data_IF_027337439479
#
_entry.id   IF_027337439479
#
_cell.length_a   1.000
_cell.length_b   1.000
_cell.length_c   1.000
_cell.angle_alpha   90.00
_cell.angle_beta   90.00
_cell.angle_gamma   90.00
#
_symmetry.space_group_name_H-M   'P 1'
#
loop_
_entity.id
_entity.type
_entity.pdbx_description
1 polymer ?
#
# COMPACT_ATOMS: atom_id res chain seq x y z
N UNK A 1 80.39 43.23 51.45
CA UNK A 1 80.99 42.53 52.93
C UNK A 1 79.69 41.70 52.81
N UNK A 2 80.51 40.58 53.32
CA UNK A 2 79.54 39.37 53.63
C UNK A 2 78.53 38.67 52.34
N UNK A 3 78.85 38.02 51.77
CA UNK A 3 78.19 36.52 51.45
C UNK A 3 77.65 35.15 52.20
N UNK A 4 76.87 34.86 52.68
CA UNK A 4 77.03 33.84 53.25
C UNK A 4 75.76 32.50 51.71
N UNK A 5 76.31 31.62 51.50
CA UNK A 5 75.70 30.92 50.53
C UNK A 5 74.73 29.73 51.70
N UNK A 6 73.75 29.29 50.84
CA UNK A 6 73.19 28.16 51.57
C UNK A 6 72.22 27.50 50.42
N UNK A 7 72.59 26.34 49.70
CA UNK A 7 71.77 25.25 48.50
C UNK A 7 70.72 24.97 49.56
N UNK A 8 69.91 24.63 48.58
CA UNK A 8 69.11 23.14 48.39
C UNK A 8 68.49 23.48 47.40
N UNK A 9 68.90 22.72 46.28
CA UNK A 9 67.62 22.06 45.33
C UNK A 9 66.20 21.88 45.40
N UNK A 10 65.49 21.94 43.77
CA UNK A 10 64.84 21.62 43.52
C UNK A 10 63.90 22.18 42.66
N UNK A 11 63.16 21.68 41.45
CA UNK A 11 62.02 21.49 40.62
C UNK A 11 61.29 22.83 40.25
N UNK A 12 61.79 23.14 38.96
CA UNK A 12 60.73 23.51 38.12
C UNK A 12 58.91 23.17 38.36
N UNK A 13 58.03 23.61 37.80
CA UNK A 13 56.63 23.70 38.07
C UNK A 13 56.02 24.97 37.10
N UNK A 14 55.75 24.81 35.91
CA UNK A 14 55.30 25.64 34.96
C UNK A 14 53.88 25.29 35.29
N UNK A 15 52.70 25.68 35.68
CA UNK A 15 51.58 25.98 36.21
C UNK A 15 50.35 25.87 34.89
N UNK A 16 50.92 25.10 33.79
CA UNK A 16 49.96 24.79 32.65
C UNK A 16 48.74 24.42 32.64
N UNK A 17 47.71 25.67 32.89
CA UNK A 17 46.15 25.00 32.56
C UNK A 17 46.32 24.72 31.53
N UNK A 18 45.76 23.05 31.49
CA UNK A 18 45.39 21.90 30.48
C UNK A 18 44.17 21.90 30.63
N UNK A 19 42.82 22.42 29.88
CA UNK A 19 41.81 21.91 29.60
C UNK A 19 41.33 20.64 29.57
N UNK A 20 40.90 19.90 30.77
CA UNK A 20 40.29 18.81 30.25
C UNK A 20 38.98 18.64 29.33
N UNK A 21 39.46 18.07 28.37
CA UNK A 21 38.37 17.83 27.00
C UNK A 21 37.22 17.25 27.62
N UNK A 22 36.05 17.61 27.41
CA UNK A 22 34.80 17.32 28.19
C UNK A 22 34.78 16.53 26.34
N UNK A 23 34.79 14.95 26.25
CA UNK A 23 34.89 14.05 25.13
C UNK A 23 33.09 13.73 25.46
N UNK A 24 32.68 13.41 26.04
CA UNK A 24 31.35 12.89 26.73
C UNK A 24 30.29 13.83 25.85
N UNK A 25 30.47 15.10 25.95
CA UNK A 25 29.67 15.72 25.74
C UNK A 25 29.14 16.49 24.02
N UNK A 26 30.54 16.08 23.49
CA UNK A 26 30.37 16.34 21.77
C UNK A 26 29.38 15.09 21.37
N UNK A 27 29.68 13.81 21.63
CA UNK A 27 28.99 12.97 20.89
C UNK A 27 27.57 12.76 21.30
N UNK A 28 26.92 13.10 22.18
CA UNK A 28 26.10 13.19 23.11
C UNK A 28 25.05 14.32 21.57
N UNK A 29 25.88 15.59 21.55
CA UNK A 29 24.91 16.63 20.82
C UNK A 29 25.26 15.80 19.38
N UNK A 30 26.65 15.26 18.74
CA UNK A 30 26.55 14.46 17.34
C UNK A 30 25.32 13.52 17.09
N UNK A 31 25.19 12.70 17.92
CA UNK A 31 23.82 11.73 18.02
C UNK A 31 22.96 12.70 17.95
N UNK A 32 22.16 13.31 18.46
CA UNK A 32 21.13 14.17 18.61
C UNK A 32 20.84 15.02 17.23
N UNK A 33 21.87 15.51 16.72
CA UNK A 33 21.98 16.16 15.34
C UNK A 33 21.66 15.45 14.03
N UNK A 34 22.38 14.36 14.27
CA UNK A 34 22.37 12.82 13.68
C UNK A 34 20.84 13.01 13.45
N UNK A 35 20.17 12.36 14.28
CA UNK A 35 18.91 11.49 14.40
C UNK A 35 17.83 12.40 14.35
N UNK A 36 18.46 13.80 14.49
CA UNK A 36 17.16 15.38 13.82
C UNK A 36 17.72 15.59 12.85
N UNK A 37 18.05 15.63 12.10
CA UNK A 37 18.30 15.26 10.16
C UNK A 37 18.22 13.96 9.66
N UNK A 38 17.93 12.99 10.40
CA UNK A 38 17.38 11.70 9.61
C UNK A 38 16.18 11.60 9.69
N UNK A 39 15.23 11.97 11.14
CA UNK A 39 14.19 12.70 10.90
C UNK A 39 13.23 13.83 10.28
N UNK A 40 14.17 14.83 9.95
CA UNK A 40 13.76 15.46 9.22
C UNK A 40 13.40 15.22 7.69
N UNK A 41 14.51 14.37 7.03
CA UNK A 41 14.66 13.54 5.92
C UNK A 41 13.36 13.01 5.91
N UNK A 42 13.03 12.11 6.88
CA UNK A 42 12.15 10.85 6.95
C UNK A 42 11.22 11.87 6.71
N UNK A 43 10.90 12.73 7.39
CA UNK A 43 9.49 13.60 7.29
C UNK A 43 8.75 14.34 5.60
N UNK A 44 10.78 14.76 5.22
CA UNK A 44 10.56 15.71 3.92
C UNK A 44 10.29 14.36 2.85
N UNK A 45 10.38 13.17 2.55
CA UNK A 45 10.38 12.07 2.02
C UNK A 45 9.11 11.61 2.33
N UNK A 46 8.38 11.19 3.30
CA UNK A 46 6.95 10.91 3.25
C UNK A 46 5.77 11.56 2.09
N UNK A 47 5.85 11.09 0.99
CA UNK A 47 4.78 11.82 0.09
C UNK A 47 3.61 12.04 0.99
N UNK A 48 2.49 13.48 0.91
CA UNK A 48 1.65 13.48 1.27
C UNK A 48 0.78 12.62 0.28
N UNK A 49 -0.29 12.05 0.83
CA UNK A 49 -0.87 11.12 0.33
C UNK A 49 -1.85 11.99 -0.83
N UNK A 50 -1.79 11.91 -1.64
CA UNK A 50 -2.73 12.28 -2.76
C UNK A 50 -3.92 11.42 -2.98
N UNK A 51 -4.85 11.51 -2.63
CA UNK A 51 -6.00 11.00 -2.88
C UNK A 51 -6.25 11.26 -4.42
N UNK A 52 -5.98 10.48 -5.19
CA UNK A 52 -6.05 9.86 -7.02
C UNK A 52 -7.36 8.88 -6.78
N UNK A 53 -8.22 9.47 -7.63
CA UNK A 53 -9.35 8.53 -8.51
C UNK A 53 -8.17 7.16 -9.17
N UNK A 54 -8.71 5.93 -9.29
CA UNK A 54 -8.25 4.84 -9.86
C UNK A 54 -8.68 5.44 -11.46
N UNK A 55 -8.04 4.86 -12.23
CA UNK A 55 -8.28 4.49 -13.67
C UNK A 55 -8.74 3.84 -14.71
N UNK A 56 -9.47 4.39 -15.15
CA UNK A 56 -10.33 2.80 -16.13
C UNK A 56 -10.46 3.27 -17.60
N UNK A 57 -11.04 1.77 -18.41
CA UNK A 57 -11.11 2.29 -19.69
C UNK A 57 -13.09 2.71 -19.66
N UNK A 58 -13.09 3.63 -20.60
CA UNK A 58 -14.38 4.54 -20.25
C UNK A 58 -14.63 4.94 -21.88
N UNK A 59 -15.96 3.78 -22.17
CA UNK A 59 -15.98 4.46 -24.03
C UNK A 59 -17.39 3.42 -23.54
N UNK A 60 -18.42 3.82 -24.84
CA UNK A 60 -19.38 2.95 -25.23
C UNK A 60 -19.39 2.43 -26.62
N UNK A 61 -19.86 1.44 -26.77
CA UNK A 61 -20.00 1.09 -27.86
C UNK A 61 -21.43 -0.16 -28.04
N UNK A 62 -22.40 0.76 -29.21
CA UNK A 62 -23.25 0.37 -29.49
C UNK A 62 -23.58 -0.42 -30.97
N UNK A 63 -23.67 -1.99 -31.28
CA UNK A 63 -24.03 -2.34 -32.46
C UNK A 63 -22.47 -2.72 -33.17
N UNK A 64 -21.06 -2.77 -32.46
CA UNK A 64 -20.23 -3.11 -32.60
C UNK A 64 -19.66 -1.40 -33.65
N UNK A 65 -20.11 -0.20 -33.03
CA UNK A 65 -19.54 1.15 -33.52
C UNK A 65 -17.89 1.40 -33.23
N UNK A 66 -17.69 0.76 -31.80
CA UNK A 66 -16.54 1.12 -30.91
C UNK A 66 -15.42 0.02 -30.46
N UNK A 67 -15.06 -0.53 -31.90
CA UNK A 67 -14.45 -1.67 -31.68
C UNK A 67 -13.35 -1.79 -30.39
N UNK A 68 -12.72 -0.50 -30.35
CA UNK A 68 -11.68 -0.10 -29.23
C UNK A 68 -12.11 -0.67 -27.63
N UNK A 69 -13.84 -0.48 -27.48
CA UNK A 69 -14.18 -0.53 -26.25
C UNK A 69 -15.04 -1.68 -26.38
N UNK A 70 -15.37 -2.73 -27.33
CA UNK A 70 -16.04 -3.87 -27.32
C UNK A 70 -14.76 -5.32 -27.15
N UNK A 71 -15.25 -6.63 -26.98
CA UNK A 71 -14.60 -7.73 -26.57
C UNK A 71 -14.45 -8.46 -28.16
N UNK A 72 -13.13 -8.95 -28.65
CA UNK A 72 -11.53 -9.16 -27.69
C UNK A 72 -11.22 -8.05 -27.37
N UNK A 73 -10.71 -7.49 -26.69
CA UNK A 73 -10.21 -6.40 -26.19
C UNK A 73 -8.54 -5.54 -26.61
N UNK A 74 -9.00 -4.90 -27.75
CA UNK A 74 -7.46 -4.82 -28.27
C UNK A 74 -6.86 -3.32 -27.75
N UNK A 75 -5.39 -3.99 -27.03
CA UNK A 75 -4.32 -3.23 -26.41
C UNK A 75 -4.20 -1.86 -27.26
N UNK A 76 -3.88 -2.22 -28.55
CA UNK A 76 -3.67 -0.57 -29.46
C UNK A 76 -4.62 0.30 -29.37
N UNK A 77 -5.91 0.47 -28.44
CA UNK A 77 -6.50 1.35 -28.41
C UNK A 77 -6.92 1.74 -27.30
N UNK A 78 -5.64 1.44 -26.47
CA UNK A 78 -6.23 1.69 -25.01
C UNK A 78 -5.89 3.05 -24.22
N UNK A 79 -4.88 3.57 -24.84
CA UNK A 79 -4.47 4.94 -24.44
C UNK A 79 -5.14 5.93 -24.56
N UNK A 80 -6.49 5.64 -25.70
CA UNK A 80 -7.22 6.59 -25.94
C UNK A 80 -8.98 6.28 -25.30
N UNK A 81 -9.03 5.68 -24.86
CA UNK A 81 -9.95 4.82 -23.80
C UNK A 81 -10.29 4.93 -22.35
N UNK A 82 -8.51 4.93 -22.29
CA UNK A 82 -7.97 5.38 -20.73
C UNK A 82 -8.33 6.81 -19.96
N UNK A 83 -9.25 6.75 -19.37
CA UNK A 83 -9.35 7.81 -18.38
C UNK A 83 -8.65 7.96 -17.01
N UNK A 84 -7.45 8.99 -16.80
CA UNK A 84 -7.05 9.07 -15.57
C UNK A 84 -6.70 10.70 -15.22
N UNK A 85 -7.13 11.20 -14.05
CA UNK A 85 -7.96 10.50 -13.49
C UNK A 85 -9.34 10.29 -13.71
N UNK A 86 -9.87 8.97 -12.69
CA UNK A 86 -11.01 8.29 -13.59
C UNK A 86 -12.26 8.94 -12.31
N UNK A 87 -12.81 9.98 -13.21
CA UNK A 87 -14.11 10.78 -12.24
C UNK A 87 -15.64 10.06 -12.75
N UNK A 88 -16.47 10.11 -11.60
CA UNK A 88 -17.64 9.32 -11.56
C UNK A 88 -18.63 10.46 -11.25
N UNK A 89 -20.25 10.14 -11.46
CA UNK A 89 -21.59 10.77 -10.90
C UNK A 89 -21.53 9.47 -9.52
N UNK A 90 -22.49 10.42 -8.67
CA UNK A 90 -22.88 9.62 -7.33
C UNK A 90 -24.11 10.29 -7.76
N UNK A 91 -25.10 9.13 -7.41
CA UNK A 91 -26.63 9.41 -7.26
C UNK A 91 -26.93 10.36 -5.79
N UNK A 92 -27.77 11.46 -6.33
CA UNK A 92 -28.04 12.60 -5.28
C UNK A 92 -27.01 13.16 -4.69
N UNK A 93 -26.27 13.39 -5.76
CA UNK A 93 -24.99 15.04 -5.65
C UNK A 93 -25.20 15.59 -7.07
N UNK A 94 -24.82 16.60 -6.83
CA UNK A 94 -24.38 17.19 -8.42
C UNK A 94 -22.93 16.88 -8.14
N UNK A 95 -22.02 16.76 -9.89
CA UNK A 95 -20.51 16.90 -9.60
C UNK A 95 -20.24 15.57 -9.85
N UNK A 96 -18.90 15.80 -10.42
CA UNK A 96 -17.88 14.45 -10.70
C UNK A 96 -17.34 14.32 -9.15
N UNK A 97 -16.83 12.95 -9.10
CA UNK A 97 -16.01 12.37 -7.63
C UNK A 97 -14.95 12.04 -8.00
N UNK A 98 -13.58 11.75 -7.24
CA UNK A 98 -12.75 10.68 -7.89
C UNK A 98 -13.97 8.85 -7.94
N UNK A 99 -13.42 8.32 -8.88
CA UNK A 99 -13.96 6.67 -8.85
C UNK A 99 -12.60 5.99 -8.09
N UNK A 100 -13.92 5.16 -7.41
CA UNK A 100 -13.04 4.00 -6.81
C UNK A 100 -13.34 2.21 -7.26
N UNK A 101 -14.49 2.14 -7.72
CA UNK A 101 -14.72 1.34 -8.77
C UNK A 101 -14.39 1.59 -10.71
N UNK A 102 -13.97 0.15 -11.06
CA UNK A 102 -14.68 0.12 -13.07
C UNK A 102 -15.44 -0.70 -13.00
N UNK A 103 -16.27 -0.37 -13.94
CA UNK A 103 -17.17 -1.23 -14.37
C UNK A 103 -17.33 -1.38 -15.61
N UNK A 104 -17.68 -2.58 -16.44
CA UNK A 104 -18.23 -3.03 -17.60
C UNK A 104 -19.97 -3.61 -17.86
N UNK A 105 -20.12 -3.24 -19.12
CA UNK A 105 -21.33 -3.76 -18.83
C UNK A 105 -21.51 -4.73 -20.57
N UNK A 106 -21.61 -5.73 -20.52
CA UNK A 106 -21.57 -6.35 -22.20
C UNK A 106 -22.84 -7.28 -22.65
N UNK A 107 -23.55 -7.00 -23.11
CA UNK A 107 -24.72 -7.45 -23.32
C UNK A 107 -25.94 -7.21 -24.78
N UNK A 108 -26.99 -7.44 -24.73
CA UNK A 108 -28.11 -6.74 -26.26
C UNK A 108 -29.38 -6.61 -25.19
N UNK A 109 -29.59 -5.71 -26.18
CA UNK A 109 -31.36 -5.13 -26.08
C UNK A 109 -32.10 -6.05 -26.03
N UNK A 110 -33.03 -6.04 -25.10
CA UNK A 110 -34.42 -7.16 -25.26
C UNK A 110 -35.07 -6.50 -26.10
N UNK A 111 -35.31 -5.45 -26.70
CA UNK A 111 -36.65 -4.61 -27.96
C UNK A 111 -35.84 -4.76 -29.30
N UNK A 112 -34.33 -4.94 -29.62
CA UNK A 112 -34.17 -4.80 -30.73
C UNK A 112 -32.64 -5.85 -30.94
N UNK A 113 -32.04 -6.46 -30.20
CA UNK A 113 -31.12 -7.30 -30.35
C UNK A 113 -29.71 -6.67 -30.62
N UNK A 114 -29.69 -5.45 -30.75
CA UNK A 114 -28.21 -4.78 -31.09
C UNK A 114 -27.64 -5.03 -29.61
N UNK A 115 -26.22 -5.02 -30.14
CA UNK A 115 -24.98 -5.43 -29.21
C UNK A 115 -24.83 -4.10 -28.28
N UNK A 116 -24.76 -4.08 -26.61
CA UNK A 116 -24.16 -3.27 -25.94
C UNK A 116 -22.81 -3.34 -24.99
N UNK A 117 -21.68 -2.63 -25.47
CA UNK A 117 -20.72 -2.78 -24.65
C UNK A 117 -20.15 -1.39 -24.03
N UNK A 118 -20.61 -1.31 -22.48
CA UNK A 118 -19.64 -0.17 -21.82
C UNK A 118 -18.77 -0.50 -20.76
N UNK A 119 -18.29 0.80 -20.47
CA UNK A 119 -17.13 0.80 -19.91
C UNK A 119 -17.45 2.29 -19.32
N UNK A 120 -16.59 2.48 -18.06
CA UNK A 120 -16.83 3.68 -17.32
C UNK A 120 -16.63 3.44 -15.76
N UNK A 121 -16.72 4.26 -15.40
CA UNK A 121 -16.13 5.12 -13.56
C UNK A 121 -17.16 4.86 -12.64
N UNK A 122 -17.09 4.28 -11.82
CA UNK A 122 -18.23 4.15 -10.58
C UNK A 122 -17.47 4.95 -9.09
N UNK A 123 -18.40 5.01 -8.09
CA UNK A 123 -17.68 5.18 -7.06
C UNK A 123 -18.94 4.45 -6.20
N UNK A 124 -18.24 3.53 -5.36
CA UNK A 124 -19.02 2.68 -4.18
C UNK A 124 -19.57 3.71 -3.26
N UNK A 125 -20.49 4.01 -3.69
CA UNK A 125 -21.41 4.75 -2.70
C UNK A 125 -21.85 4.81 -1.41
N UNK A 126 -21.37 3.63 -0.73
CA UNK A 126 -21.33 3.02 0.58
C UNK A 126 -22.80 2.55 1.09
N UNK A 127 -24.15 3.16 0.41
CA UNK A 127 -25.41 3.36 0.66
C UNK A 127 -25.90 1.39 0.61
N UNK A 128 -27.02 1.82 2.36
CA UNK A 128 -27.39 0.35 2.61
C UNK A 128 -28.19 -0.68 2.14
N UNK A 129 -28.60 -0.24 0.70
CA UNK A 129 -29.23 -1.31 -0.24
C UNK A 129 -28.43 -1.58 -1.07
N UNK A 130 -28.23 -3.24 -1.16
CA UNK A 130 -27.66 -3.64 -2.07
C UNK A 130 -28.44 -3.70 -3.66
N UNK A 131 -29.55 -3.68 -3.31
CA UNK A 131 -30.55 -3.20 -4.68
C UNK A 131 -30.22 -1.87 -5.55
N UNK A 132 -30.07 -1.12 -4.79
CA UNK A 132 -29.77 0.18 -5.80
C UNK A 132 -28.14 0.52 -5.93
N UNK A 133 -27.33 -0.35 -6.08
CA UNK A 133 -25.83 -0.02 -6.07
C UNK A 133 -25.27 -1.31 -6.86
N UNK A 134 -25.89 -1.20 -8.17
CA UNK A 134 -25.64 -2.39 -9.43
C UNK A 134 -23.97 -2.44 -8.97
N UNK A 135 -23.46 -1.62 -8.86
CA UNK A 135 -21.69 -1.76 -8.74
C UNK A 135 -21.02 -2.37 -7.86
N UNK A 136 -21.99 -3.27 -7.22
CA UNK A 136 -21.26 -4.04 -5.50
C UNK A 136 -21.39 -5.32 -6.08
N UNK A 137 -21.56 -5.73 -6.90
CA UNK A 137 -22.08 -6.71 -7.45
C UNK A 137 -22.20 -7.55 -8.83
N UNK A 138 -20.86 -8.11 -9.49
CA UNK A 138 -20.55 -8.64 -10.79
C UNK A 138 -22.07 -10.01 -10.98
N UNK A 139 -22.93 -9.89 -12.03
CA UNK A 139 -23.86 -10.23 -12.25
C UNK A 139 -24.48 -10.29 -13.35
N UNK A 140 -25.09 -11.33 -13.97
CA UNK A 140 -25.44 -11.78 -15.21
C UNK A 140 -26.75 -11.93 -15.27
N UNK A 141 -27.38 -10.95 -16.21
CA UNK A 141 -29.04 -11.32 -16.07
C UNK A 141 -29.86 -9.99 -17.23
N UNK A 142 -30.62 -9.50 -16.40
CA UNK A 142 -31.26 -8.77 -16.94
C UNK A 142 -32.05 -7.63 -16.36
N UNK A 143 -31.24 -6.45 -17.11
CA UNK A 143 -31.19 -5.30 -16.11
C UNK A 143 -31.35 -3.65 -17.28
N UNK A 144 -32.07 -3.06 -16.33
CA UNK A 144 -32.47 -1.98 -16.95
C UNK A 144 -31.48 -0.61 -17.13
N UNK A 145 -31.65 -0.34 -18.08
CA UNK A 145 -29.97 0.74 -18.91
C UNK A 145 -30.57 1.47 -19.84
N UNK A 146 -29.91 2.53 -19.51
CA UNK A 146 -30.44 3.73 -20.26
C UNK A 146 -32.38 3.83 -20.68
N UNK A 147 -33.02 3.89 -20.10
CA UNK A 147 -34.75 3.77 -20.18
C UNK A 147 -35.09 1.96 -21.19
N UNK A 148 -33.95 1.28 -21.48
CA UNK A 148 -34.17 0.02 -21.88
C UNK A 148 -33.86 -1.19 -21.26
N UNK A 149 -34.54 -2.36 -21.33
CA UNK A 149 -33.68 -3.56 -21.06
C UNK A 149 -32.40 -3.83 -21.44
N UNK A 150 -31.18 -4.76 -21.04
CA UNK A 150 -30.11 -4.96 -21.31
C UNK A 150 -30.17 -6.64 -20.91
N UNK A 151 -29.98 -7.15 -21.37
CA UNK A 151 -29.49 -8.72 -21.08
C UNK A 151 -28.23 -9.20 -21.24
N UNK A 152 -27.39 -9.51 -20.39
CA UNK A 152 -26.19 -9.00 -20.19
C UNK A 152 -25.26 -9.59 -18.98
N UNK A 153 -23.95 -9.45 -19.16
CA UNK A 153 -23.16 -9.05 -17.47
C UNK A 153 -22.61 -7.78 -17.44
N UNK A 154 -22.70 -7.89 -16.16
CA UNK A 154 -22.14 -6.42 -15.54
C UNK A 154 -21.30 -6.86 -14.91
N UNK A 155 -19.95 -5.93 -14.33
CA UNK A 155 -18.76 -6.66 -14.00
C UNK A 155 -18.37 -5.80 -13.06
N UNK A 156 -17.74 -5.59 -12.18
CA UNK A 156 -17.31 -4.16 -10.97
C UNK A 156 -16.17 -4.78 -10.65
N UNK A 157 -14.90 -3.65 -10.61
CA UNK A 157 -13.75 -4.70 -9.81
C UNK A 157 -13.23 -2.91 -9.22
N UNK A 158 -12.38 -2.78 -8.15
CA UNK A 158 -12.36 -1.85 -6.75
C UNK A 158 -10.81 -2.00 -6.88
N UNK A 159 -10.39 -0.91 -6.58
CA UNK A 159 -9.14 -0.29 -5.92
C UNK A 159 -8.21 -1.00 -7.06
N UNK A 160 -8.46 -1.00 -8.21
CA UNK A 160 -7.49 -2.11 -9.32
C UNK A 160 -7.57 -0.86 -10.60
N UNK A 161 -6.71 0.34 -11.17
CA UNK A 161 -6.42 0.72 -12.48
C UNK A 161 -6.69 -0.06 -13.58
N UNK A 162 -7.54 0.16 -14.46
CA UNK A 162 -7.86 -0.52 -16.01
C UNK A 162 -8.57 -2.01 -15.53
N UNK A 163 -9.17 -2.38 -14.70
CA UNK A 163 -9.47 -4.09 -14.49
C UNK A 163 -10.42 -3.90 -14.80
N UNK A 164 -11.43 -3.51 -15.72
CA UNK A 164 -12.45 -3.58 -16.64
C UNK A 164 -11.88 -3.45 -17.89
N UNK A 165 -10.80 -3.66 -18.28
CA UNK A 165 -10.53 -4.77 -19.41
C UNK A 165 -11.15 -5.74 -19.77
N UNK A 166 -10.77 -6.58 -21.14
CA UNK A 166 -11.73 -8.08 -21.59
C UNK A 166 -10.99 -8.84 -20.16
N UNK A 167 -12.02 -9.34 -19.37
CA UNK A 167 -11.84 -10.64 -18.70
C UNK A 167 -10.86 -11.43 -19.48
N UNK A 168 -9.49 -12.24 -19.52
CA UNK A 168 -9.36 -13.02 -19.98
C UNK A 168 -10.03 -14.46 -18.86
N UNK A 169 -10.58 -15.39 -19.47
CA UNK A 169 -11.11 -16.56 -19.06
C UNK A 169 -9.97 -17.12 -17.87
N UNK A 170 -10.52 -16.83 -16.78
CA UNK A 170 -9.62 -16.99 -15.62
C UNK A 170 -9.83 -18.63 -14.93
N UNK A 171 -8.76 -19.17 -16.02
CA UNK A 171 -7.46 -20.20 -15.11
C UNK A 171 -7.10 -19.60 -14.19
N UNK A 172 -7.27 -18.95 -12.74
CA UNK A 172 -6.78 -18.80 -11.98
C UNK A 172 -5.70 -19.71 -11.17
N UNK A 173 -5.03 -19.84 -11.13
CA UNK A 173 -3.37 -20.35 -10.32
C UNK A 173 -2.59 -19.16 -9.56
N UNK A 174 -2.75 -19.08 -9.05
CA UNK A 174 -2.19 -17.74 -7.95
C UNK A 174 -1.22 -18.54 -7.87
N UNK A 175 0.35 -17.98 -8.00
CA UNK A 175 1.41 -18.44 -7.40
C UNK A 175 1.89 -17.98 -5.98
N UNK A 176 0.88 -17.37 -5.40
CA UNK A 176 1.70 -17.05 -3.87
C UNK A 176 1.92 -17.91 -3.13
N UNK A 177 1.37 -19.25 -3.09
CA UNK A 177 1.66 -20.23 -2.24
C UNK A 177 3.14 -21.01 -2.25
N UNK A 178 3.99 -21.04 -3.17
CA UNK A 178 5.67 -21.01 -2.85
C UNK A 178 6.67 -20.09 -2.41
N UNK A 179 6.00 -18.89 -2.39
CA UNK A 179 6.86 -17.91 -1.88
C UNK A 179 7.08 -18.01 -0.23
N UNK A 180 5.96 -18.66 0.47
CA UNK A 180 5.94 -17.88 1.49
C UNK A 180 6.21 -19.56 2.03
N UNK A 181 6.37 -20.69 1.99
CA UNK A 181 7.01 -21.78 1.96
C UNK A 181 8.29 -21.51 1.75
N UNK A 182 9.48 -20.85 0.76
CA UNK A 182 10.43 -20.37 0.84
C UNK A 182 10.89 -19.64 2.25
N UNK A 183 10.42 -18.35 2.78
CA UNK A 183 10.73 -17.75 3.45
C UNK A 183 10.74 -18.29 4.82
N UNK A 184 9.64 -18.98 5.12
CA UNK A 184 9.86 -20.31 6.28
C UNK A 184 10.93 -21.00 6.29
N UNK A 185 10.93 -21.70 5.04
CA UNK A 185 12.51 -22.43 5.11
C UNK A 185 13.60 -21.49 5.72
N UNK A 186 14.37 -20.40 5.15
CA UNK A 186 15.05 -19.23 5.26
C UNK A 186 15.28 -19.24 6.82
N UNK A 187 13.85 -18.65 7.41
CA UNK A 187 14.30 -18.26 8.75
C UNK A 187 14.34 -19.56 9.59
N UNK A 188 13.60 -20.82 9.50
CA UNK A 188 14.32 -22.16 10.23
C UNK A 188 15.92 -22.39 10.11
N UNK A 189 16.18 -21.66 8.87
CA UNK A 189 17.80 -22.21 8.84
C UNK A 189 18.84 -21.01 9.31
N UNK A 190 18.38 -19.80 9.24
CA UNK A 190 19.26 -18.92 9.63
C UNK A 190 19.06 -18.79 11.01
N UNK A 191 17.63 -19.08 11.86
CA UNK A 191 17.89 -19.26 13.60
C UNK A 191 17.96 -20.82 13.44
N UNK A 192 19.41 -20.86 14.17
CA UNK A 192 19.45 -22.49 14.50
C UNK A 192 19.33 -22.42 16.08
N UNK A 193 19.21 -23.59 16.54
CA UNK A 193 18.27 -24.54 17.60
C UNK A 193 19.05 -23.54 18.78
N UNK A 194 18.26 -22.92 19.16
CA UNK A 194 17.97 -22.22 20.40
C UNK A 194 17.94 -23.41 21.32
N UNK A 195 19.09 -23.99 21.39
CA UNK A 195 19.28 -25.52 22.88
C UNK A 195 18.64 -24.62 24.32
N UNK A 196 17.00 -25.12 25.08
CA UNK A 196 17.49 -24.39 25.91
C UNK A 196 17.67 -24.97 26.98
N UNK A 197 18.37 -24.65 27.81
CA UNK A 197 19.43 -25.74 28.96
C UNK A 197 17.88 -26.39 30.13
N UNK A 198 18.35 -27.32 30.15
CA UNK A 198 17.55 -28.42 31.37
C UNK A 198 17.54 -27.44 32.77
N UNK A 199 16.60 -26.77 33.34
CA UNK A 199 16.40 -26.19 34.34
C UNK A 199 17.20 -26.88 35.67
N UNK A 200 18.10 -26.29 36.70
CA UNK A 200 18.03 -27.08 38.01
C UNK A 200 17.10 -27.83 38.62
N UNK A 201 17.38 -29.00 38.46
CA UNK A 201 15.96 -29.39 40.05
C UNK A 201 17.03 -29.79 41.22
N UNK A 202 15.74 -28.64 41.86
CA UNK A 202 16.45 -28.26 43.46
C UNK A 202 16.15 -27.49 44.41
N UNK A 203 15.16 -27.14 45.03
CA UNK A 203 14.73 -26.58 45.67
C UNK A 203 13.16 -27.10 46.46
N UNK A 204 12.69 -27.86 47.00
CA UNK A 204 11.76 -27.95 47.92
C UNK A 204 12.31 -28.95 49.22
N UNK A 205 12.91 -28.40 49.95
CA UNK A 205 13.02 -29.16 51.83
C UNK A 205 11.77 -29.22 51.99
N UNK A 206 11.32 -30.40 52.37
CA UNK A 206 10.11 -30.48 53.40
C UNK A 206 10.40 -30.64 55.06
N UNK A 207 10.46 -29.81 55.44
CA UNK A 207 10.74 -29.27 57.29
C UNK A 207 10.14 -30.71 57.39
N UNK A 208 10.27 -31.90 57.97
CA UNK A 208 9.93 -32.87 59.09
C UNK A 208 9.16 -31.59 60.30
N UNK A 209 8.69 -32.29 61.34
CA UNK A 209 8.32 -31.66 62.68
C UNK A 209 7.60 -32.77 63.31
N UNK A 210 7.98 -33.84 63.98
CA UNK A 210 7.67 -34.54 65.23
C UNK A 210 9.08 -34.71 66.28
#
# INVERSE_FOLDING_TARGET
MVAILKHISGTSSSSSSSSRSNSSSSTLAQVVASITALLLVMVVVVPLPTAHGIDCFKCVSMNGANKACDDPFHNNYSAAILESPCMGGRKGRDGLFPATSCIKIAGYYDDTGETITVRGCALDSGTLTTDTEIIRMSHCGRFYYDDRYVHGCLQSCNDADACNAAQPSARSCSPTLPLVLVIVALGTALFGSVTIPPQPSGWLRTVNGS
#
